data_IF_556792278471
#
_entry.id   IF_556792278471
#
_cell.length_a   1.000
_cell.length_b   1.000
_cell.length_c   1.000
_cell.angle_alpha   90.00
_cell.angle_beta   90.00
_cell.angle_gamma   90.00
#
_symmetry.space_group_name_H-M   'P 1'
#
loop_
_entity.id
_entity.type
_entity.pdbx_description
1 polymer ?
#
# COMPACT_ATOMS: atom_id res chain seq x y z
N UNK A 1 32.96 18.40 -1.27
CA UNK A 1 31.26 17.59 -0.45
C UNK A 1 30.87 17.27 -1.70
N UNK A 2 30.40 19.04 -1.63
CA UNK A 2 28.97 19.08 -2.31
C UNK A 2 28.77 18.61 -4.14
N UNK A 3 30.26 18.35 -4.12
CA UNK A 3 29.84 17.11 -5.64
C UNK A 3 29.87 16.06 -5.57
N UNK A 4 30.29 15.50 -4.26
CA UNK A 4 29.94 14.15 -4.01
C UNK A 4 28.86 14.21 -3.83
N UNK A 5 28.06 14.47 -3.30
CA UNK A 5 26.71 14.53 -2.89
C UNK A 5 25.71 14.84 -3.57
N UNK A 6 26.16 16.08 -4.74
CA UNK A 6 25.41 16.44 -6.43
C UNK A 6 25.66 14.64 -7.00
N UNK A 7 26.42 14.18 -7.15
CA UNK A 7 26.59 12.76 -7.48
C UNK A 7 25.55 11.63 -7.72
N UNK A 8 25.70 11.59 -6.14
CA UNK A 8 25.17 10.64 -5.29
C UNK A 8 23.81 10.83 -5.29
N UNK A 9 23.08 11.88 -5.61
CA UNK A 9 21.86 12.63 -5.83
C UNK A 9 21.15 11.97 -7.23
N UNK A 10 22.13 12.17 -8.04
CA UNK A 10 21.86 12.11 -9.51
C UNK A 10 21.55 10.59 -9.62
N UNK A 11 22.56 10.17 -9.18
CA UNK A 11 22.91 8.49 -9.18
C UNK A 11 21.42 8.11 -8.51
N UNK A 12 20.50 8.41 -7.44
CA UNK A 12 19.39 7.62 -6.93
C UNK A 12 18.67 8.06 -7.82
N UNK A 13 18.42 9.51 -8.59
CA UNK A 13 17.40 10.14 -9.38
C UNK A 13 17.51 8.61 -10.88
N UNK A 14 18.58 8.70 -11.31
CA UNK A 14 18.56 8.00 -12.34
C UNK A 14 18.73 6.31 -11.89
N UNK A 15 18.51 5.76 -10.77
CA UNK A 15 18.19 4.28 -10.31
C UNK A 15 16.90 4.16 -10.23
N UNK A 16 16.42 4.97 -9.47
CA UNK A 16 14.68 5.50 -9.52
C UNK A 16 13.88 5.83 -10.85
N UNK A 17 14.84 5.91 -11.70
CA UNK A 17 13.85 6.24 -13.10
C UNK A 17 13.58 4.59 -13.88
N UNK A 18 14.24 3.84 -13.10
CA UNK A 18 13.83 2.24 -13.62
C UNK A 18 12.87 1.85 -12.74
N UNK A 19 12.11 2.69 -12.13
CA UNK A 19 10.96 2.24 -11.12
C UNK A 19 9.35 2.89 -11.46
N UNK A 20 9.62 3.50 -13.20
CA UNK A 20 8.53 3.76 -13.69
C UNK A 20 7.77 2.83 -13.93
N UNK A 21 6.61 2.69 -13.02
CA UNK A 21 5.84 1.77 -13.90
C UNK A 21 6.29 0.55 -13.18
N UNK A 22 6.83 0.39 -11.96
CA UNK A 22 6.75 -0.66 -11.24
C UNK A 22 5.77 -0.36 -9.84
N UNK A 23 5.53 -1.57 -9.12
CA UNK A 23 4.50 -1.57 -8.07
C UNK A 23 5.84 -1.34 -6.52
N UNK A 24 5.30 -0.52 -6.04
CA UNK A 24 5.72 -0.49 -4.47
C UNK A 24 5.19 -0.55 -3.48
N UNK A 25 5.35 -0.86 -2.33
CA UNK A 25 5.00 -1.23 -0.97
C UNK A 25 4.48 -0.06 -0.65
N UNK A 26 3.43 0.58 -0.27
CA UNK A 26 3.33 1.69 0.26
C UNK A 26 2.29 1.62 2.03
N UNK A 27 3.20 1.92 3.44
CA UNK A 27 2.92 1.49 4.37
C UNK A 27 2.11 2.36 5.08
N UNK A 28 1.35 1.61 5.96
CA UNK A 28 -0.19 2.96 6.31
C UNK A 28 -1.21 2.85 5.65
N UNK A 29 -1.62 4.44 5.87
CA UNK A 29 -2.89 4.50 5.01
C UNK A 29 -2.60 5.01 3.08
N UNK A 30 -3.67 4.80 2.58
CA UNK A 30 -3.17 5.58 0.90
C UNK A 30 -4.53 6.47 0.55
N UNK A 31 -3.91 6.88 -0.52
CA UNK A 31 -5.45 7.58 -0.67
C UNK A 31 -6.20 6.92 -2.01
N UNK A 32 -7.13 6.39 -1.91
CA UNK A 32 -8.32 6.22 -2.86
C UNK A 32 -8.97 7.06 -3.73
N UNK A 33 -8.49 6.70 -4.79
CA UNK A 33 -9.59 7.66 -5.98
C UNK A 33 -9.72 6.98 -6.93
N UNK A 34 -10.23 5.98 -6.76
CA UNK A 34 -10.92 4.68 -7.80
C UNK A 34 -10.00 4.14 -8.29
N UNK A 35 -11.12 2.96 -8.60
CA UNK A 35 -9.92 1.79 -9.35
C UNK A 35 -10.28 0.91 -8.61
N UNK A 36 -9.07 -0.52 -8.86
CA UNK A 36 -8.64 -1.42 -7.98
C UNK A 36 -7.15 -1.06 -6.97
N UNK A 37 -7.24 -1.62 -5.95
CA UNK A 37 -6.13 -1.55 -4.80
C UNK A 37 -5.58 -2.52 -4.52
N UNK A 38 -4.38 -3.10 -4.99
CA UNK A 38 -3.97 -4.53 -4.28
C UNK A 38 -2.86 -3.97 -3.05
N UNK A 39 -3.19 -5.36 -2.06
CA UNK A 39 -2.48 -5.63 -0.87
C UNK A 39 -2.06 -6.93 -1.07
N UNK A 40 -0.59 -7.00 -0.42
CA UNK A 40 -0.16 -8.48 -0.92
C UNK A 40 -0.02 -9.07 0.43
N UNK A 41 -0.54 -10.32 0.74
CA UNK A 41 -1.35 -11.16 1.69
C UNK A 41 -0.15 -12.16 2.65
N UNK A 42 -0.01 -11.71 4.06
CA UNK A 42 1.35 -12.57 4.20
C UNK A 42 0.41 -12.79 5.72
N UNK A 43 -0.38 -14.17 5.86
CA UNK A 43 -1.28 -14.90 7.01
C UNK A 43 -0.54 -14.38 8.26
N UNK A 44 -1.07 -13.93 9.67
CA UNK A 44 -0.17 -14.01 11.03
C UNK A 44 -0.04 -15.43 10.78
N UNK A 45 1.32 -16.00 11.34
CA UNK A 45 1.68 -17.09 11.89
C UNK A 45 1.01 -17.75 13.19
N UNK A 46 0.50 -19.02 12.72
CA UNK A 46 -0.56 -19.75 13.27
C UNK A 46 -1.94 -19.48 13.00
N UNK A 47 -2.35 -18.71 12.14
CA UNK A 47 -3.40 -18.17 11.91
C UNK A 47 -3.91 -19.89 10.67
N UNK A 48 -5.31 -20.30 10.79
CA UNK A 48 -6.04 -20.89 10.30
C UNK A 48 -6.84 -20.31 9.52
N UNK A 49 -7.25 -19.00 9.87
CA UNK A 49 -8.35 -18.06 8.34
C UNK A 49 -7.94 -16.56 8.91
N UNK A 50 -8.18 -16.15 7.55
CA UNK A 50 -7.59 -14.58 7.72
C UNK A 50 -8.68 -13.82 7.25
N UNK A 51 -9.24 -12.90 7.58
CA UNK A 51 -9.78 -11.26 7.06
C UNK A 51 -9.32 -10.44 6.54
N UNK A 52 -9.66 -9.94 5.51
CA UNK A 52 -8.65 -8.94 5.00
C UNK A 52 -9.51 -7.85 5.35
N UNK A 53 -9.50 -6.53 5.52
CA UNK A 53 -9.98 -5.51 5.60
C UNK A 53 -9.96 -4.24 5.61
N UNK A 54 -10.81 -3.22 5.35
CA UNK A 54 -10.62 -2.21 5.20
C UNK A 54 -11.06 -1.26 5.74
N UNK A 55 -10.34 -0.36 6.33
CA UNK A 55 -10.51 0.60 7.34
C UNK A 55 -10.49 2.08 6.88
N UNK A 56 -11.89 2.90 7.56
CA UNK A 56 -11.42 4.56 6.84
C UNK A 56 -10.58 5.34 7.86
N UNK A 57 -10.82 6.66 6.91
CA UNK A 57 -9.65 7.49 7.98
C UNK A 57 -10.09 7.77 9.55
N UNK A 58 -10.88 7.07 9.86
CA UNK A 58 -11.63 6.92 11.06
C UNK A 58 -11.31 6.09 11.95
N UNK A 59 -11.02 4.82 11.27
CA UNK A 59 -10.32 3.36 11.88
C UNK A 59 -11.39 2.67 11.76
N UNK A 60 -12.83 3.45 10.81
CA UNK A 60 -13.79 2.37 11.09
C UNK A 60 -13.68 1.40 9.53
N UNK A 61 -14.32 0.09 10.58
CA UNK A 61 -14.61 -1.05 9.32
C UNK A 61 -15.01 -0.63 8.55
N UNK A 62 -15.27 -0.78 6.68
CA UNK A 62 -15.95 -0.48 6.16
C UNK A 62 -16.29 -1.66 4.83
N UNK A 63 -14.99 -2.62 4.91
CA UNK A 63 -15.17 -3.87 4.27
C UNK A 63 -14.46 -4.84 4.59
N UNK A 64 -15.34 -6.04 4.83
CA UNK A 64 -14.20 -7.82 5.46
C UNK A 64 -14.63 -8.62 4.34
N UNK A 65 -13.12 -9.21 3.83
CA UNK A 65 -13.76 -10.30 3.13
C UNK A 65 -12.19 -11.37 4.06
N UNK A 66 -13.33 -12.66 3.91
CA UNK A 66 -12.97 -13.73 4.32
C UNK A 66 -11.53 -14.35 2.92
N UNK A 67 -10.20 -14.17 3.25
CA UNK A 67 -9.31 -14.85 1.99
C UNK A 67 -9.46 -16.47 2.25
N UNK A 68 -9.15 -16.69 1.12
CA UNK A 68 -8.54 -18.15 0.89
C UNK A 68 -7.37 -18.77 1.91
N UNK A 69 -7.13 -19.77 1.59
CA UNK A 69 -6.01 -20.47 2.53
C UNK A 69 -4.73 -20.32 1.84
N UNK A 70 -5.04 -19.92 0.20
CA UNK A 70 -3.27 -19.67 -0.20
C UNK A 70 -3.73 -18.60 -1.01
N UNK A 71 -4.46 -17.54 -0.55
CA UNK A 71 -4.07 -16.48 -1.46
C UNK A 71 -3.19 -15.46 -1.04
N UNK A 72 -2.08 -14.94 -1.95
CA UNK A 72 -1.18 -14.20 -1.54
C UNK A 72 -1.37 -12.71 -1.99
N UNK A 73 -2.44 -12.49 -2.59
CA UNK A 73 -2.72 -11.05 -3.29
C UNK A 73 -4.76 -10.82 -2.66
N UNK A 74 -4.77 -9.54 -3.04
CA UNK A 74 -6.23 -9.29 -2.47
C UNK A 74 -6.39 -8.11 -3.29
N UNK A 75 -7.42 -7.64 -4.42
CA UNK A 75 -7.18 -6.58 -4.93
C UNK A 75 -9.08 -6.12 -4.35
N UNK A 76 -8.94 -4.69 -3.47
CA UNK A 76 -9.80 -4.57 -3.15
C UNK A 76 -10.81 -3.31 -4.22
N UNK A 77 -12.07 -3.59 -4.74
CA UNK A 77 -12.57 -2.70 -5.44
C UNK A 77 -13.13 -1.51 -5.41
N UNK A 78 -12.95 -1.13 -4.19
CA UNK A 78 -13.09 0.26 -3.29
C UNK A 78 -14.84 0.19 -3.22
N UNK A 79 -15.08 -0.98 -2.70
CA UNK A 79 -16.69 -1.47 -2.10
C UNK A 79 -16.56 -1.35 -0.75
N UNK A 80 -17.98 -1.35 -0.30
CA UNK A 80 -18.21 -1.42 1.31
C UNK A 80 -18.69 -2.92 1.27
N UNK A 81 -18.30 -3.50 2.73
CA UNK A 81 -19.38 -4.81 2.66
C UNK A 81 -20.97 -5.02 2.14
N UNK A 82 -21.76 -3.68 2.06
CA UNK A 82 -22.80 -3.74 2.20
C UNK A 82 -22.96 -3.35 0.32
N UNK A 83 -21.38 -3.45 -0.64
CA UNK A 83 -22.07 -2.86 -2.00
C UNK A 83 -22.29 -1.90 -2.27
N UNK A 84 -21.74 -0.73 -1.35
CA UNK A 84 -22.23 0.65 -1.80
C UNK A 84 -20.24 1.14 -2.48
N UNK A 85 -20.06 1.56 -2.85
CA UNK A 85 -18.91 2.42 -3.21
C UNK A 85 -18.21 3.40 -2.38
N UNK A 86 -17.11 2.98 -2.14
CA UNK A 86 -16.54 3.71 -0.52
C UNK A 86 -16.01 5.07 -1.65
N UNK A 87 -16.27 6.00 -0.91
CA UNK A 87 -15.87 7.89 -1.22
C UNK A 87 -14.47 7.65 -1.41
N UNK A 88 -13.86 8.95 -2.28
CA UNK A 88 -12.13 8.92 -2.38
C UNK A 88 -12.33 9.43 -0.97
N UNK A 89 -10.82 9.08 -0.72
CA UNK A 89 -10.27 9.76 0.69
C UNK A 89 -8.82 8.72 1.26
N UNK A 90 -8.86 8.72 2.20
CA UNK A 90 -7.64 8.22 3.17
C UNK A 90 -8.33 6.75 3.13
N UNK A 91 -7.87 5.82 3.42
CA UNK A 91 -8.21 3.83 3.48
C UNK A 91 -6.96 3.39 3.99
N UNK A 92 -6.96 2.43 5.17
CA UNK A 92 -5.61 1.37 4.95
C UNK A 92 -6.42 0.30 4.66
N UNK A 93 -5.67 -0.58 4.85
CA UNK A 93 -6.02 -2.12 4.96
C UNK A 93 -5.24 -3.04 6.10
N UNK A 94 -6.23 -3.67 6.35
CA UNK A 94 -5.49 -4.32 7.76
C UNK A 94 -5.85 -6.61 7.56
N UNK A 95 -4.85 -6.89 8.03
CA UNK A 95 -5.35 -8.12 7.94
C UNK A 95 -5.88 -9.07 9.58
N UNK A 96 -6.87 -9.85 9.59
CA UNK A 96 -7.10 -9.98 10.84
C UNK A 96 -6.99 -11.36 10.88
N UNK A 97 -6.18 -12.48 11.36
CA UNK A 97 -6.20 -13.41 11.65
C UNK A 97 -6.64 -14.67 12.61
N UNK A 98 -7.18 -15.96 12.54
CA UNK A 98 -7.45 -16.49 13.45
C UNK A 98 -7.37 -18.21 13.84
N UNK A 99 -7.30 -18.67 14.91
CA UNK A 99 -7.04 -19.38 15.11
C UNK A 99 -7.88 -20.28 15.88
N UNK A 100 -8.64 -21.55 16.06
CA UNK A 100 -9.39 -22.16 16.68
C UNK A 100 -10.54 -21.17 17.05
N UNK A 101 -11.15 -19.67 16.32
CA UNK A 101 -12.24 -19.26 16.18
C UNK A 101 -11.36 -17.76 16.62
N UNK A 102 -10.43 -17.61 17.39
CA UNK A 102 -10.27 -16.83 18.49
C UNK A 102 -8.96 -15.92 17.41
N UNK A 103 -9.41 -14.84 17.41
CA UNK A 103 -8.60 -13.41 16.61
C UNK A 103 -7.31 -13.75 17.68
N UNK A 104 -6.14 -13.92 16.46
CA UNK A 104 -5.00 -13.40 16.73
C UNK A 104 -4.51 -12.04 17.14
N UNK A 105 -4.95 -11.29 16.26
CA UNK A 105 -4.54 -9.83 16.47
C UNK A 105 -5.14 -9.48 15.17
N UNK A 106 -4.68 -8.01 14.86
CA UNK A 106 -5.57 -7.45 13.62
C UNK A 106 -3.62 -6.24 13.35
N UNK A 107 -3.66 -6.82 11.75
CA UNK A 107 -1.93 -6.71 11.40
C UNK A 107 -1.98 -5.19 10.61
N UNK A 108 -1.29 -4.20 10.12
CA UNK A 108 -1.45 -3.45 9.16
C UNK A 108 -0.93 -3.94 7.77
N UNK A 109 -1.86 -4.19 6.84
CA UNK A 109 -1.05 -4.35 5.39
C UNK A 109 -0.75 -3.24 4.64
N UNK A 110 0.56 -3.30 3.74
CA UNK A 110 0.64 -2.12 2.86
C UNK A 110 0.61 -2.31 1.33
N UNK A 111 -0.26 -1.24 1.00
CA UNK A 111 -0.75 -1.09 -0.17
C UNK A 111 -0.05 -0.95 -1.14
N UNK A 112 0.05 -2.06 -2.69
CA UNK A 112 0.54 -1.52 -3.66
C UNK A 112 0.40 -0.38 -4.55
N UNK A 113 1.28 -0.25 -4.78
CA UNK A 113 1.04 1.48 -5.62
C UNK A 113 1.78 1.23 -6.96
N UNK A 114 1.29 2.16 -7.98
CA UNK A 114 2.55 2.05 -9.13
C UNK A 114 3.08 3.33 -9.11
N UNK A 115 4.23 3.00 -9.41
CA UNK A 115 5.09 4.81 -9.52
C UNK A 115 4.64 5.11 -11.02
N UNK A 116 3.85 6.33 -11.45
CA UNK A 116 3.66 7.00 -12.59
C UNK A 116 4.86 8.28 -12.88
N UNK A 117 5.43 8.71 -11.68
CA UNK A 117 6.00 9.78 -12.13
C UNK A 117 7.14 10.09 -10.78
N UNK A 118 8.15 10.28 -11.36
CA UNK A 118 9.18 10.60 -10.53
C UNK A 118 9.82 12.43 -10.72
N UNK A 119 9.61 13.04 -9.47
CA UNK A 119 10.38 14.19 -9.27
C UNK A 119 11.24 15.00 -8.89
N UNK A 120 11.93 15.88 -9.19
CA UNK A 120 12.88 16.47 -8.04
C UNK A 120 12.44 17.20 -7.53
N UNK A 121 12.49 17.55 -6.01
CA UNK A 121 12.15 18.84 -5.24
C UNK A 121 13.66 19.45 -4.99
N UNK A 122 14.08 20.43 -4.06
CA UNK A 122 15.25 21.20 -3.33
C UNK A 122 16.01 20.19 -3.12
N UNK A 123 15.55 19.29 -1.86
CA UNK A 123 16.24 18.22 -0.74
C UNK A 123 15.85 16.81 -1.30
N UNK A 124 14.77 16.34 -2.31
CA UNK A 124 14.45 14.92 -2.03
C UNK A 124 13.97 15.03 -3.58
N UNK A 125 13.52 13.20 -3.71
CA UNK A 125 12.86 12.81 -5.00
C UNK A 125 11.69 12.39 -4.33
N UNK A 126 10.46 13.00 -5.30
CA UNK A 126 9.05 12.69 -5.37
C UNK A 126 8.60 11.80 -5.95
N UNK A 127 7.79 10.91 -5.38
CA UNK A 127 7.60 9.67 -6.52
C UNK A 127 5.85 10.21 -6.31
N UNK A 128 5.27 10.13 -7.51
CA UNK A 128 3.70 10.39 -8.05
C UNK A 128 3.21 8.97 -8.14
N UNK A 129 2.49 8.10 -7.43
CA UNK A 129 1.66 6.66 -7.26
C UNK A 129 0.49 7.08 -8.41
N UNK A 130 -0.33 5.82 -8.43
CA UNK A 130 -1.06 5.50 -9.31
C UNK A 130 -2.37 6.02 -8.85
N UNK A 131 -2.41 6.41 -7.32
CA UNK A 131 -3.39 7.14 -6.93
C UNK A 131 -3.61 8.47 -6.73
N UNK A 132 -2.53 9.07 -7.38
CA UNK A 132 -2.27 10.49 -7.44
C UNK A 132 -1.47 10.97 -6.03
N UNK A 133 -1.48 10.09 -5.19
CA UNK A 133 -0.60 10.52 -4.14
C UNK A 133 0.81 10.76 -4.44
N UNK A 134 1.52 11.59 -4.30
CA UNK A 134 3.11 12.04 -3.88
C UNK A 134 3.44 12.32 -2.13
N UNK A 135 4.45 11.92 -2.73
CA UNK A 135 5.49 11.40 -1.44
C UNK A 135 7.13 11.34 -1.51
N UNK A 136 8.20 11.50 -0.95
CA UNK A 136 9.45 11.21 -1.13
C UNK A 136 9.65 9.66 -0.90
N UNK A 137 10.46 9.51 -1.64
CA UNK A 137 11.02 8.09 -2.00
C UNK A 137 11.30 7.13 -0.81
N UNK A 138 11.61 7.85 0.20
CA UNK A 138 12.09 6.99 1.05
C UNK A 138 11.24 6.39 2.08
N UNK A 139 10.07 7.02 1.97
CA UNK A 139 8.68 6.54 2.77
C UNK A 139 7.95 5.14 1.93
N UNK A 140 8.77 4.69 0.71
CA UNK A 140 8.34 3.56 -0.39
C UNK A 140 8.94 2.38 0.64
N UNK A 141 8.59 1.37 0.33
CA UNK A 141 9.16 -0.21 0.52
C UNK A 141 8.79 -1.52 -0.49
N UNK A 142 10.05 -2.05 -0.52
CA UNK A 142 9.62 -3.25 -1.36
C UNK A 142 9.19 -2.87 -2.89
N UNK A 143 9.94 -2.64 -3.95
CA UNK A 143 10.25 -2.64 -5.28
C UNK A 143 9.83 -4.42 -5.74
N UNK A 144 8.50 -4.01 -6.94
CA UNK A 144 8.05 -5.17 -7.33
C UNK A 144 8.57 -5.43 -9.08
#
# INVERSE_FOLDING_TARGET
MDVLQNNLHQNTLASLSNWMGKTVKLPGSFTYSGGEVTALITPPTGSEKTDFIVRDATGTEIFRHRLGAQDQEFSWAGTTSEGAVAPVGPYNFALEGFAKDQSLGVFELASLQTIEELSQSAEDILVTLGNGQTLPWKNLTGLR
#
